data_IF_424981172996
#
_entry.id   IF_424981172996
#
_cell.length_a   1.000
_cell.length_b   1.000
_cell.length_c   1.000
_cell.angle_alpha   90.00
_cell.angle_beta   90.00
_cell.angle_gamma   90.00
#
_symmetry.space_group_name_H-M   'P 1'
#
loop_
_entity.id
_entity.type
_entity.pdbx_description
1 polymer ?
#
# COMPACT_ATOMS: atom_id res chain seq x y z
N UNK A 1 -4.42 1.23 17.89
CA UNK A 1 -4.09 0.45 16.89
C UNK A 1 -4.40 -1.18 17.00
N UNK A 2 -4.74 -2.18 15.67
CA UNK A 2 -5.53 -3.46 16.70
C UNK A 2 -4.75 -4.59 17.05
N UNK A 3 -3.50 -4.21 17.15
CA UNK A 3 -2.25 -5.03 17.59
C UNK A 3 -1.70 -6.27 16.32
N UNK A 4 -0.89 -7.41 16.57
CA UNK A 4 -0.88 -8.45 15.63
C UNK A 4 -2.09 -8.98 15.74
N UNK A 5 -2.58 -9.37 14.09
CA UNK A 5 -3.85 -10.12 14.21
C UNK A 5 -2.94 -11.56 13.52
N UNK A 6 -4.02 -12.70 13.77
CA UNK A 6 -3.82 -13.61 13.06
C UNK A 6 -4.33 -13.82 11.39
N UNK A 7 -3.71 -14.66 10.56
CA UNK A 7 -3.88 -14.54 8.81
C UNK A 7 -4.94 -14.55 8.23
N UNK A 8 -5.99 -15.35 9.13
CA UNK A 8 -7.38 -15.62 8.97
C UNK A 8 -8.32 -14.35 9.47
N UNK A 9 -7.79 -13.14 9.87
CA UNK A 9 -8.57 -12.47 10.95
C UNK A 9 -7.71 -11.27 9.49
N UNK A 10 -6.90 -11.13 8.82
CA UNK A 10 -6.21 -10.19 8.39
C UNK A 10 -7.25 -9.62 7.50
N UNK A 11 -8.16 -10.57 6.35
CA UNK A 11 -9.26 -9.72 5.83
C UNK A 11 -9.97 -8.55 6.00
N UNK A 12 -10.35 -8.65 7.66
CA UNK A 12 -11.49 -7.97 8.00
C UNK A 12 -11.15 -6.58 7.93
N UNK A 13 -9.48 -6.44 8.14
CA UNK A 13 -8.67 -5.34 8.37
C UNK A 13 -8.90 -4.19 7.10
N UNK A 14 -8.54 -4.81 5.94
CA UNK A 14 -8.49 -4.48 4.81
C UNK A 14 -9.80 -4.24 3.92
N UNK A 15 -11.03 -4.84 4.37
CA UNK A 15 -12.48 -4.07 4.23
C UNK A 15 -12.95 -3.29 4.22
N UNK A 16 -12.16 -2.65 5.73
CA UNK A 16 -12.52 -0.86 6.46
C UNK A 16 -11.61 0.05 5.87
N UNK A 17 -10.82 -0.91 5.29
CA UNK A 17 -9.88 0.26 4.68
C UNK A 17 -10.29 1.07 3.45
N UNK A 18 -10.62 2.41 3.13
CA UNK A 18 -10.23 3.22 1.91
C UNK A 18 -9.00 3.13 1.24
N UNK A 19 -7.72 3.46 1.76
CA UNK A 19 -6.50 3.13 1.20
C UNK A 19 -5.22 1.88 1.99
N UNK A 20 -4.62 1.69 1.25
CA UNK A 20 -3.43 0.78 1.89
C UNK A 20 -2.30 1.18 1.93
N UNK A 21 -1.63 1.81 2.59
CA UNK A 21 -0.52 2.53 2.20
C UNK A 21 0.74 1.73 3.21
N UNK A 22 2.56 1.03 1.91
CA UNK A 22 3.12 0.49 2.08
C UNK A 22 4.72 0.98 2.49
N UNK A 23 4.79 1.93 3.06
CA UNK A 23 6.09 2.81 2.88
C UNK A 23 7.65 1.72 3.05
N UNK A 24 7.14 1.05 2.72
CA UNK A 24 8.80 -0.13 3.03
C UNK A 24 9.61 0.27 2.78
N UNK A 25 10.99 0.85 3.49
CA UNK A 25 12.42 1.32 3.73
C UNK A 25 13.36 0.38 3.07
N UNK A 26 12.97 -0.90 2.78
CA UNK A 26 13.87 -2.01 2.44
C UNK A 26 13.39 -2.32 1.49
N UNK A 27 14.34 -2.94 0.68
CA UNK A 27 14.12 -3.78 -0.83
C UNK A 27 13.32 -5.07 -0.32
N UNK A 28 11.91 -5.28 -0.89
CA UNK A 28 10.63 -6.34 -0.56
C UNK A 28 11.16 -7.21 -1.89
N UNK A 29 10.75 -8.41 -1.78
CA UNK A 29 10.94 -9.36 -3.02
C UNK A 29 9.30 -9.28 -3.21
N UNK A 30 8.55 -9.46 -2.83
CA UNK A 30 7.04 -9.60 -2.97
C UNK A 30 5.76 -8.64 -2.51
N UNK A 31 6.43 -8.39 -1.16
CA UNK A 31 5.38 -7.75 -0.69
C UNK A 31 4.13 -7.93 -0.40
N UNK A 32 3.61 -9.23 0.49
CA UNK A 32 2.44 -10.01 0.39
C UNK A 32 1.33 -8.97 0.71
N UNK A 33 1.61 -7.88 1.56
CA UNK A 33 0.44 -7.42 1.99
C UNK A 33 -0.24 -6.00 1.07
N UNK A 34 0.69 -5.96 0.12
CA UNK A 34 0.33 -5.12 -1.46
C UNK A 34 -0.61 -5.61 -1.97
N UNK A 35 -0.32 -6.92 -2.29
CA UNK A 35 -0.67 -8.06 -2.95
C UNK A 35 -2.54 -8.39 -2.44
N UNK A 36 -2.01 -8.48 -0.90
CA UNK A 36 -3.33 -9.04 0.06
C UNK A 36 -4.13 -7.80 -0.15
N UNK A 37 -4.07 -6.83 0.24
CA UNK A 37 -4.74 -5.17 -0.12
C UNK A 37 -5.14 -5.37 -1.71
N UNK A 38 -4.25 -5.51 -2.89
CA UNK A 38 -5.35 -5.56 -4.36
C UNK A 38 -6.27 -6.65 -4.31
N UNK A 39 -6.02 -7.75 -3.51
CA UNK A 39 -6.96 -8.68 -4.10
C UNK A 39 -8.34 -8.44 -3.14
N UNK A 40 -8.25 -8.03 -2.09
CA UNK A 40 -9.50 -7.09 -1.31
C UNK A 40 -9.91 -5.93 -2.02
N UNK A 41 -9.77 -5.72 -3.43
CA UNK A 41 -10.14 -4.26 -4.06
C UNK A 41 -9.56 -3.18 -3.44
N UNK A 42 -8.59 -2.68 -2.87
CA UNK A 42 -8.19 -1.75 -1.96
C UNK A 42 -6.97 -0.60 -3.04
N UNK A 43 -7.48 0.11 -2.76
CA UNK A 43 -6.38 1.47 -3.56
C UNK A 43 -4.79 0.98 -2.35
N UNK A 44 -3.87 0.73 -2.99
CA UNK A 44 -2.43 0.07 -2.65
C UNK A 44 -1.91 1.51 -3.33
N UNK A 45 -1.10 2.29 -1.82
CA UNK A 45 0.09 3.15 -2.38
C UNK A 45 1.28 2.97 -1.37
N UNK A 46 2.34 2.44 -2.29
CA UNK A 46 3.47 1.80 -2.12
C UNK A 46 4.88 2.30 -2.49
N UNK A 47 5.93 1.78 -1.69
CA UNK A 47 6.96 2.40 -2.01
C UNK A 47 7.74 1.57 -3.35
N UNK A 48 8.54 1.87 -4.12
CA UNK A 48 8.70 1.49 -5.44
C UNK A 48 10.00 0.32 -5.53
N UNK A 49 10.62 -0.57 -4.23
CA UNK A 49 11.49 -1.01 -3.96
C UNK A 49 11.53 -2.61 -4.16
N UNK A 50 12.31 -3.01 -4.33
CA UNK A 50 12.49 -4.33 -4.79
C UNK A 50 11.35 -4.60 -5.55
N UNK A 51 10.77 -6.14 -5.48
CA UNK A 51 9.74 -6.71 -6.75
C UNK A 51 8.26 -5.92 -6.34
N UNK A 52 8.19 -4.63 -5.45
CA UNK A 52 6.90 -4.19 -5.86
C UNK A 52 6.69 -3.26 -6.41
N UNK A 53 7.64 -2.45 -7.75
CA UNK A 53 7.34 -2.14 -8.68
C UNK A 53 6.56 -2.76 -10.09
N UNK A 54 7.08 -4.09 -9.86
CA UNK A 54 6.66 -5.31 -10.54
C UNK A 54 4.75 -5.70 -11.22
N UNK A 55 4.59 -4.87 -10.01
CA UNK A 55 2.98 -5.17 -10.08
C UNK A 55 2.18 -4.44 -9.13
N UNK A 56 2.45 -3.69 -8.65
CA UNK A 56 1.97 -2.11 -8.44
C UNK A 56 2.81 -1.08 -10.04
N UNK A 57 1.37 -0.94 -10.67
CA UNK A 57 1.61 0.09 -12.17
C UNK A 57 0.52 1.41 -11.73
N UNK A 58 1.15 2.22 -11.78
CA UNK A 58 0.56 3.51 -11.96
C UNK A 58 -1.03 3.81 -12.29
N UNK A 59 -1.58 4.24 -11.02
CA UNK A 59 -3.24 4.06 -11.80
C UNK A 59 -3.99 3.17 -12.72
N UNK A 60 -3.17 1.74 -12.35
CA UNK A 60 -3.81 0.59 -13.29
C UNK A 60 -3.79 -0.28 -11.74
N UNK A 61 -3.14 -0.67 -11.08
CA UNK A 61 -3.11 -1.70 -9.83
C UNK A 61 -2.89 -0.65 -8.45
N UNK A 62 -2.72 0.10 -8.21
CA UNK A 62 -2.17 1.43 -7.45
C UNK A 62 -1.38 2.54 -7.65
N UNK A 63 -0.32 2.89 -6.68
CA UNK A 63 0.17 4.32 -7.10
C UNK A 63 1.81 4.14 -6.04
N UNK A 64 2.74 4.85 -6.78
CA UNK A 64 3.84 4.32 -5.95
C UNK A 64 4.02 6.08 -4.92
N UNK A 65 5.20 5.60 -3.93
CA UNK A 65 5.38 6.79 -2.98
C UNK A 65 6.24 7.19 -3.24
N UNK A 66 6.10 8.61 -3.52
CA UNK A 66 7.28 9.68 -3.45
C UNK A 66 8.49 9.21 -2.09
N UNK A 67 9.88 9.44 -2.90
CA UNK A 67 10.98 9.45 -1.89
C UNK A 67 10.93 11.11 -1.24
N UNK A 68 11.26 10.68 0.23
CA UNK A 68 11.84 10.21 1.43
C UNK A 68 10.80 9.00 1.80
N UNK A 69 9.39 8.95 1.28
CA UNK A 69 8.55 8.54 2.34
C UNK A 69 8.58 8.97 3.63
N UNK A 70 8.91 10.21 4.03
CA UNK A 70 8.55 11.04 4.93
C UNK A 70 7.01 11.09 5.34
N UNK A 71 6.61 11.43 6.90
CA UNK A 71 5.12 11.91 6.82
C UNK A 71 4.74 12.98 5.86
N UNK A 72 5.16 13.71 5.88
CA UNK A 72 5.35 15.29 4.89
C UNK A 72 5.14 14.48 3.31
N UNK A 73 5.95 13.67 2.71
CA UNK A 73 5.94 13.20 1.67
C UNK A 73 4.48 12.47 1.10
N UNK A 74 4.35 11.72 2.52
CA UNK A 74 3.28 10.82 2.13
C UNK A 74 1.66 11.34 2.04
N UNK A 75 1.50 12.82 2.58
CA UNK A 75 0.66 13.53 3.00
C UNK A 75 0.33 14.16 1.90
N UNK A 76 1.58 14.36 0.71
CA UNK A 76 1.19 14.92 -0.79
C UNK A 76 1.03 14.19 -1.96
N UNK A 77 1.37 12.82 -1.21
CA UNK A 77 0.95 11.35 -2.03
C UNK A 77 -0.79 10.83 -1.90
N UNK A 78 -1.19 11.21 -0.57
CA UNK A 78 -2.53 11.07 -0.59
C UNK A 78 -3.40 12.41 -0.64
N UNK A 79 -3.26 12.65 -2.22
CA UNK A 79 -4.19 13.64 -2.67
C UNK A 79 -5.45 13.15 -2.57
N UNK A 80 -6.53 13.85 -2.26
CA UNK A 80 -7.87 13.40 -2.59
C UNK A 80 -8.17 13.74 -4.34
N UNK A 81 -8.57 12.16 -4.64
CA UNK A 81 -8.45 12.30 -6.35
C UNK A 81 -9.66 13.20 -6.85
N UNK A 82 -9.01 14.54 -7.08
CA UNK A 82 -9.55 15.87 -8.08
C UNK A 82 -10.95 14.78 -9.06
N UNK A 83 -11.77 14.56 -8.94
CA UNK A 83 -12.84 14.60 -9.58
C UNK A 83 -13.24 15.80 -10.18
#
# INVERSE_FOLDING_TARGET
>A
MAGGQSPDQMHNFYHIADLVIVPSQVEEAFCMVAVEAMAAGKVVLASKKGGIGEFVLDGITGYHLAEPMSSDSMINDIQPCAC
#
